data_IF_688315058010
#
_entry.id   IF_688315058010
#
_cell.length_a   1.000
_cell.length_b   1.000
_cell.length_c   1.000
_cell.angle_alpha   90.00
_cell.angle_beta   90.00
_cell.angle_gamma   90.00
#
_symmetry.space_group_name_H-M   'P 1'
#
loop_
_entity.id
_entity.type
_entity.pdbx_description
1 polymer ?
#
# COMPACT_ATOMS: atom_id res chain seq x y z
N UNK A 1 -3.87 15.58 5.82
CA UNK A 1 -5.26 15.92 6.05
C UNK A 1 -6.01 15.40 4.98
N UNK A 2 -6.77 13.93 5.12
CA UNK A 2 -7.72 13.49 4.12
C UNK A 2 -7.91 14.29 3.33
N UNK A 3 -8.37 13.76 1.58
CA UNK A 3 -8.90 14.48 0.69
C UNK A 3 -9.97 14.86 0.82
N UNK A 4 -11.04 13.71 1.53
CA UNK A 4 -12.49 13.79 1.20
C UNK A 4 -12.34 12.94 -0.18
N UNK A 5 -11.60 12.69 -0.63
CA UNK A 5 -12.20 11.58 -1.93
C UNK A 5 -12.76 10.68 -1.52
N UNK A 6 -13.56 10.13 -3.02
CA UNK A 6 -14.35 8.70 -2.99
C UNK A 6 -13.97 7.77 -3.83
N UNK A 7 -14.36 6.63 -3.89
CA UNK A 7 -13.50 5.65 -5.00
C UNK A 7 -14.02 6.32 -6.38
N UNK A 8 -15.78 6.50 -6.56
CA UNK A 8 -16.26 7.50 -7.62
C UNK A 8 -15.71 8.54 -7.96
N UNK A 9 -15.01 9.59 -7.04
CA UNK A 9 -14.37 10.91 -7.51
C UNK A 9 -13.40 10.76 -8.31
N UNK A 10 -12.64 9.40 -7.96
CA UNK A 10 -11.35 9.20 -8.27
C UNK A 10 -11.56 8.68 -9.67
N UNK A 11 -12.28 7.64 -9.70
CA UNK A 11 -12.05 7.27 -11.55
C UNK A 11 -12.82 8.33 -12.06
N UNK A 12 -13.84 8.77 -11.80
CA UNK A 12 -14.52 10.12 -12.53
C UNK A 12 -13.89 11.46 -13.28
N UNK A 13 -12.85 11.30 -11.61
CA UNK A 13 -11.74 12.23 -12.22
C UNK A 13 -10.38 11.91 -13.47
N UNK A 14 -10.39 10.02 -12.90
CA UNK A 14 -9.28 10.08 -14.20
C UNK A 14 -10.21 9.92 -15.66
N UNK A 15 -11.29 9.59 -15.93
CA UNK A 15 -12.27 9.65 -17.05
C UNK A 15 -11.99 10.73 -17.72
N UNK A 16 -12.45 12.40 -16.43
CA UNK A 16 -11.85 13.55 -16.93
C UNK A 16 -10.62 13.83 -17.96
N UNK A 17 -9.46 12.96 -17.04
CA UNK A 17 -8.31 13.57 -17.74
C UNK A 17 -8.12 12.85 -19.13
N UNK A 18 -8.67 11.56 -19.28
CA UNK A 18 -8.70 11.26 -20.32
C UNK A 18 -9.34 11.80 -21.74
N UNK A 19 -10.72 12.99 -20.82
CA UNK A 19 -11.54 13.57 -21.86
C UNK A 19 -12.72 12.89 -22.53
N UNK A 20 -12.95 11.49 -21.39
CA UNK A 20 -14.31 10.67 -21.09
C UNK A 20 -15.49 11.78 -20.62
N UNK A 21 -16.50 11.22 -20.37
CA UNK A 21 -17.41 11.64 -20.05
C UNK A 21 -16.71 11.26 -18.29
N UNK A 22 -17.58 12.03 -17.22
CA UNK A 22 -17.50 11.52 -16.10
C UNK A 22 -18.79 10.74 -14.90
N UNK A 23 -18.28 10.14 -14.38
CA UNK A 23 -19.45 9.06 -13.76
C UNK A 23 -20.11 9.81 -13.20
N UNK A 24 -21.35 9.66 -12.76
CA UNK A 24 -22.29 9.96 -11.76
C UNK A 24 -22.59 8.43 -10.54
N UNK A 25 -22.14 7.44 -11.14
CA UNK A 25 -22.53 6.41 -10.43
C UNK A 25 -21.93 5.04 -11.28
N UNK A 26 -21.61 3.99 -10.18
CA UNK A 26 -20.87 3.00 -10.80
C UNK A 26 -22.19 1.99 -11.42
N UNK A 27 -23.68 2.17 -10.89
CA UNK A 27 -24.61 1.27 -11.48
C UNK A 27 -25.03 2.03 -12.86
N UNK A 28 -24.88 3.27 -13.47
CA UNK A 28 -25.22 4.09 -14.95
C UNK A 28 -25.13 3.24 -15.93
N UNK A 29 -24.98 2.20 -15.56
CA UNK A 29 -24.90 1.29 -16.59
C UNK A 29 -23.89 1.51 -18.10
N UNK A 30 -23.07 2.36 -18.09
CA UNK A 30 -21.75 2.73 -19.10
C UNK A 30 -20.57 2.00 -19.07
N UNK A 31 -20.10 1.56 -20.22
CA UNK A 31 -18.75 0.73 -20.08
C UNK A 31 -17.89 0.96 -19.81
N UNK A 32 -17.52 2.27 -18.82
CA UNK A 32 -16.80 3.17 -18.24
C UNK A 32 -16.80 3.12 -17.07
N UNK A 33 -18.30 3.10 -16.45
CA UNK A 33 -18.08 2.87 -14.94
C UNK A 33 -18.02 1.12 -14.93
N UNK A 34 -18.47 0.28 -15.54
CA UNK A 34 -17.84 -1.06 -15.44
C UNK A 34 -16.28 -1.55 -15.30
N UNK A 35 -15.91 -0.99 -16.03
CA UNK A 35 -14.24 -0.75 -16.17
C UNK A 35 -13.76 -0.47 -15.18
N UNK A 36 -14.07 1.19 -15.08
CA UNK A 36 -13.10 1.71 -13.38
C UNK A 36 -13.56 1.15 -12.18
N UNK A 37 -15.15 0.63 -12.25
CA UNK A 37 -15.27 -0.41 -10.88
C UNK A 37 -14.36 -1.91 -10.84
N UNK A 38 -14.55 -2.49 -12.03
CA UNK A 38 -13.88 -3.69 -11.99
C UNK A 38 -12.00 -3.87 -11.59
N UNK A 39 -11.60 -2.69 -12.24
CA UNK A 39 -9.90 -2.42 -12.42
C UNK A 39 -9.50 -1.90 -10.93
N UNK A 40 -10.28 -0.87 -10.06
CA UNK A 40 -9.92 0.31 -9.16
C UNK A 40 -9.39 -0.47 -8.12
N UNK A 41 -9.71 -1.56 -7.11
CA UNK A 41 -9.58 -2.05 -6.48
C UNK A 41 -8.17 -3.07 -6.39
N UNK A 42 -7.68 -3.61 -7.80
CA UNK A 42 -6.79 -3.58 -7.76
C UNK A 42 -5.49 -3.15 -8.16
N UNK A 43 -5.99 -1.65 -8.99
CA UNK A 43 -4.99 -0.33 -9.58
C UNK A 43 -4.13 0.40 -7.84
N UNK A 44 -5.34 0.56 -7.03
CA UNK A 44 -5.31 0.83 -5.78
C UNK A 44 -4.65 -0.16 -4.94
N UNK A 45 -4.38 -1.20 -4.98
CA UNK A 45 -3.63 -1.89 -3.93
C UNK A 45 -2.30 -2.49 -4.71
N UNK A 46 -1.90 -2.35 -5.71
CA UNK A 46 -1.01 -1.98 -6.21
C UNK A 46 -0.02 -0.77 -6.19
N UNK A 47 -0.91 -0.19 -6.55
CA UNK A 47 -0.22 1.17 -5.86
C UNK A 47 -0.07 1.65 -4.50
N UNK A 48 -0.91 1.12 -3.48
CA UNK A 48 -0.49 0.79 -1.98
C UNK A 48 0.92 -0.34 -1.88
N UNK A 49 0.95 -1.09 -3.03
CA UNK A 49 1.99 -1.89 -2.62
C UNK A 49 3.72 -1.78 -3.42
N UNK A 50 3.44 -0.53 -4.32
CA UNK A 50 4.63 0.17 -5.08
C UNK A 50 5.72 0.61 -3.65
N UNK A 51 5.26 1.13 -2.98
CA UNK A 51 6.01 1.68 -1.58
C UNK A 51 5.42 1.29 -0.04
N UNK A 52 6.27 1.76 0.96
CA UNK A 52 6.05 1.68 1.83
C UNK A 52 5.48 3.12 2.76
N UNK A 53 3.64 3.61 1.83
CA UNK A 53 3.41 4.79 2.19
C UNK A 53 3.55 4.79 4.16
N UNK A 54 3.66 5.91 4.58
CA UNK A 54 3.63 6.41 5.81
C UNK A 54 1.89 6.38 6.67
N UNK A 55 0.96 6.51 5.80
CA UNK A 55 -0.44 6.50 5.92
C UNK A 55 -0.77 5.06 6.11
N UNK A 56 -0.03 4.08 5.77
CA UNK A 56 -0.79 2.88 5.13
C UNK A 56 -0.22 1.93 6.33
N UNK A 57 0.19 1.99 7.29
CA UNK A 57 0.63 1.18 8.18
C UNK A 57 -0.54 1.21 9.53
N UNK A 58 -0.54 -0.22 9.68
CA UNK A 58 -1.16 -0.65 10.97
C UNK A 58 -0.27 -1.32 12.11
N UNK A 59 -0.75 -1.29 13.46
CA UNK A 59 0.22 -2.11 14.49
C UNK A 59 -1.05 -2.60 15.19
N UNK A 60 -0.82 -4.51 14.75
CA UNK A 60 -2.32 -4.94 15.83
C UNK A 60 -1.73 -6.38 16.44
N UNK A 61 -2.15 -6.58 17.41
CA UNK A 61 -2.14 -8.12 18.21
C UNK A 61 -2.58 -9.16 17.13
N UNK A 62 -1.85 -10.04 17.11
CA UNK A 62 -2.39 -11.10 15.87
C UNK A 62 -3.42 -12.18 16.86
N UNK A 63 -4.28 -12.59 16.77
CA UNK A 63 -5.42 -13.90 17.15
C UNK A 63 -4.59 -14.99 16.31
N UNK A 64 -4.46 -15.92 18.07
CA UNK A 64 -4.08 -17.49 17.94
C UNK A 64 -4.99 -18.31 17.11
N UNK A 65 -4.30 -19.12 16.33
CA UNK A 65 -5.41 -20.25 15.55
C UNK A 65 -5.68 -21.35 17.14
N UNK A 66 -6.68 -21.97 16.95
CA UNK A 66 -6.47 -23.13 17.53
C UNK A 66 -5.65 -24.47 16.77
N UNK A 67 -4.94 -23.88 16.13
CA UNK A 67 -3.94 -25.07 15.00
C UNK A 67 -2.72 -25.68 15.76
N UNK A 68 -1.82 -26.12 15.96
CA UNK A 68 -1.14 -26.37 16.58
C UNK A 68 0.25 -26.48 14.81
N UNK A 69 1.19 -26.30 15.16
CA UNK A 69 1.99 -25.92 13.49
C UNK A 69 2.66 -27.48 13.84
N UNK A 70 2.75 -28.10 12.40
CA UNK A 70 3.86 -29.23 12.14
C UNK A 70 5.00 -28.99 12.36
N UNK A 71 6.05 -28.05 12.72
CA UNK A 71 7.12 -27.40 12.97
C UNK A 71 7.23 -27.45 14.06
N UNK A 72 8.79 -26.85 14.22
CA UNK A 72 9.37 -27.12 15.82
C UNK A 72 8.17 -25.31 16.78
N UNK A 73 7.68 -24.90 16.23
CA UNK A 73 6.81 -23.87 16.78
C UNK A 73 5.38 -24.24 17.15
N UNK A 74 5.12 -22.99 18.50
CA UNK A 74 4.24 -24.00 19.08
C UNK A 74 2.80 -23.01 18.85
N UNK A 75 2.83 -22.38 18.25
CA UNK A 75 1.82 -21.05 17.79
C UNK A 75 1.55 -20.97 16.60
N UNK A 76 0.44 -20.82 16.17
CA UNK A 76 -0.63 -20.42 14.56
C UNK A 76 -1.22 -18.68 14.77
N UNK A 77 -0.97 -18.15 14.03
CA UNK A 77 -1.50 -16.90 14.12
C UNK A 77 -2.02 -16.49 12.82
N UNK A 78 -3.18 -15.88 12.89
CA UNK A 78 -3.69 -15.53 11.79
C UNK A 78 -3.43 -14.32 11.24
N UNK A 79 -3.17 -14.21 9.67
CA UNK A 79 -2.68 -12.94 9.12
C UNK A 79 -4.26 -12.32 9.11
N UNK A 80 -3.89 -10.82 9.26
CA UNK A 80 -4.99 -9.83 8.72
C UNK A 80 -5.46 -9.81 7.15
N UNK A 81 -6.27 -10.11 6.45
CA UNK A 81 -6.75 -10.69 5.46
C UNK A 81 -6.82 -8.96 4.80
N UNK A 82 -6.47 -7.99 5.15
CA UNK A 82 -6.56 -6.69 4.54
C UNK A 82 -4.98 -5.85 4.27
N UNK A 83 -4.05 -7.03 4.52
CA UNK A 83 -3.27 -6.71 3.99
C UNK A 83 -2.26 -7.19 2.57
N UNK A 84 -1.92 -5.39 1.88
CA UNK A 84 -1.07 -6.19 0.95
C UNK A 84 0.00 -6.56 0.52
N UNK A 85 0.97 -6.07 1.70
CA UNK A 85 2.20 -7.10 1.34
C UNK A 85 2.32 -7.69 2.71
N UNK A 86 3.60 -8.53 2.42
CA UNK A 86 4.03 -9.36 4.19
C UNK A 86 4.22 -8.50 4.87
N UNK A 87 4.06 -9.14 6.26
CA UNK A 87 4.67 -8.06 7.94
C UNK A 87 5.35 -7.24 7.56
N UNK A 88 6.02 -6.06 7.83
CA UNK A 88 6.76 -5.32 8.44
C UNK A 88 7.73 -5.54 9.10
N UNK A 89 7.42 -5.71 10.63
CA UNK A 89 7.99 -6.45 11.73
C UNK A 89 7.06 -7.19 12.71
N UNK A 90 7.37 -7.40 13.70
CA UNK A 90 6.83 -8.25 14.28
C UNK A 90 7.47 -8.12 15.86
N UNK A 91 6.50 -7.99 16.74
CA UNK A 91 7.34 -7.72 18.01
C UNK A 91 6.37 -8.94 19.17
N UNK A 92 6.84 -9.00 20.26
CA UNK A 92 6.23 -10.01 21.19
C UNK A 92 5.56 -9.19 22.13
N UNK A 93 5.53 -7.98 21.99
CA UNK A 93 5.28 -6.57 23.30
C UNK A 93 4.48 -5.59 22.61
N UNK A 94 3.31 -4.86 22.27
CA UNK A 94 2.87 -4.18 22.05
C UNK A 94 3.10 -2.72 22.85
N UNK A 95 4.20 -2.76 23.75
CA UNK A 95 4.47 -1.38 24.27
C UNK A 95 5.29 -0.16 22.96
N UNK A 96 4.58 0.71 23.52
CA UNK A 96 5.65 1.79 22.40
C UNK A 96 7.21 1.59 23.15
N UNK A 97 7.63 2.15 21.56
CA UNK A 97 8.88 1.44 21.44
C UNK A 97 9.57 0.15 22.37
N UNK A 98 8.75 -1.03 22.01
CA UNK A 98 9.20 -2.25 21.69
C UNK A 98 9.97 -2.41 20.45
N UNK A 99 11.37 -3.24 20.21
CA UNK A 99 12.09 -3.76 19.46
C UNK A 99 11.62 -4.85 18.13
N UNK A 100 11.45 -4.70 17.76
CA UNK A 100 10.95 -5.90 16.38
C UNK A 100 11.80 -7.30 16.68
N UNK A 101 11.11 -8.60 16.70
CA UNK A 101 11.85 -9.96 17.24
C UNK A 101 12.23 -10.13 15.51
N UNK A 102 13.93 -10.44 15.74
CA UNK A 102 14.55 -11.19 13.80
C UNK A 102 14.18 -12.28 14.05
N UNK A 103 14.02 -13.47 15.10
CA UNK A 103 14.08 -14.45 15.08
C UNK A 103 13.01 -15.51 15.60
N UNK A 104 12.46 -16.69 15.50
CA UNK A 104 11.67 -17.25 15.96
C UNK A 104 10.08 -17.39 15.57
N UNK A 105 10.16 -16.47 14.34
CA UNK A 105 8.52 -16.68 13.91
C UNK A 105 9.07 -17.01 12.19
N UNK A 106 8.19 -17.58 11.56
CA UNK A 106 8.27 -17.69 10.08
C UNK A 106 6.78 -17.37 9.47
N UNK A 107 6.52 -16.89 8.36
CA UNK A 107 5.33 -17.10 7.62
C UNK A 107 5.13 -17.86 6.96
N UNK A 108 4.00 -18.56 6.59
CA UNK A 108 3.77 -19.88 5.41
C UNK A 108 2.13 -19.61 5.75
N UNK A 109 2.07 -18.74 4.02
CA UNK A 109 0.47 -18.52 3.37
C UNK A 109 0.54 -17.24 3.89
N UNK A 110 -1.45 -17.95 4.79
CA UNK A 110 -1.81 -16.41 5.34
C UNK A 110 -1.17 -16.68 6.81
N UNK A 111 -0.94 -17.80 7.57
CA UNK A 111 -0.40 -17.39 8.78
C UNK A 111 0.92 -17.30 9.40
N UNK A 112 1.21 -16.54 10.44
CA UNK A 112 1.97 -16.61 10.72
C UNK A 112 2.65 -17.55 12.20
N UNK A 113 3.82 -18.24 12.38
CA UNK A 113 4.19 -19.31 13.14
C UNK A 113 5.00 -18.76 14.09
N UNK A 114 5.32 -18.85 15.55
CA UNK A 114 6.05 -18.77 16.56
C UNK A 114 5.91 -19.53 17.87
N UNK A 115 7.37 -19.57 19.04
CA UNK A 115 6.98 -19.42 19.58
C UNK A 115 6.53 -19.05 21.13
N UNK A 116 6.30 -17.75 20.65
CA UNK A 116 5.79 -16.39 21.21
C UNK A 116 4.35 -16.42 21.43
N UNK A 117 3.72 -16.29 22.51
CA UNK A 117 2.63 -16.29 23.22
C UNK A 117 1.46 -15.46 22.83
N UNK A 118 2.02 -14.22 22.53
CA UNK A 118 1.82 -13.17 21.73
C UNK A 118 2.15 -12.48 20.63
N UNK A 119 1.73 -11.83 20.03
CA UNK A 119 2.49 -11.61 18.40
C UNK A 119 1.62 -10.55 18.30
N UNK A 120 2.50 -9.83 17.94
CA UNK A 120 1.90 -7.60 17.09
C UNK A 120 2.81 -7.93 15.89
N UNK A 121 1.93 -7.64 15.21
CA UNK A 121 2.42 -6.80 13.45
C UNK A 121 1.89 -5.69 13.06
N UNK A 122 3.55 -4.98 12.57
CA UNK A 122 3.46 -4.24 11.59
C UNK A 122 3.03 -4.43 9.91
N UNK A 123 1.88 -3.78 9.45
CA UNK A 123 1.91 -4.30 8.14
C UNK A 123 1.18 -3.28 7.56
N UNK A 124 1.81 -3.57 6.44
CA UNK A 124 0.59 -1.91 4.94
C UNK A 124 -0.65 -2.79 4.93
N UNK A 125 -1.82 -2.15 4.43
CA UNK A 125 -2.97 -2.73 4.91
C UNK A 125 -3.62 -1.92 3.73
N UNK A 126 -4.42 -2.38 2.72
CA UNK A 126 -5.25 -1.38 1.87
C UNK A 126 -6.18 -0.12 2.87
N UNK A 127 -5.83 0.50 2.17
CA UNK A 127 -6.27 2.11 2.93
C UNK A 127 -7.71 2.19 2.37
N UNK A 128 -8.30 2.91 3.08
CA UNK A 128 -9.72 3.72 2.33
C UNK A 128 -9.38 4.71 1.83
N UNK A 129 -10.17 5.37 0.83
CA UNK A 129 -10.16 6.79 0.02
C UNK A 129 -9.77 8.27 1.22
N UNK A 130 -11.05 7.49 2.12
CA UNK A 130 -10.80 9.07 3.34
C UNK A 130 -10.05 8.59 4.16
N UNK A 131 -8.51 8.23 4.32
CA UNK A 131 -7.93 8.05 4.83
C UNK A 131 -6.50 8.47 3.95
N UNK A 132 -6.58 8.21 2.78
CA UNK A 132 -5.53 8.71 1.76
C UNK A 132 -4.95 9.83 1.60
N UNK A 133 -3.75 10.65 1.74
CA UNK A 133 -3.33 11.96 1.49
C UNK A 133 -3.43 12.39 0.27
N UNK A 134 -3.33 13.29 0.11
CA UNK A 134 -3.99 14.36 -1.54
C UNK A 134 -2.87 14.00 -2.27
N UNK A 135 -1.42 13.26 -2.11
CA UNK A 135 -0.44 13.27 -3.03
C UNK A 135 -0.55 12.01 -3.30
N UNK A 136 -1.26 11.24 -2.78
CA UNK A 136 -1.06 9.97 -3.00
C UNK A 136 -2.74 9.58 -3.64
N UNK A 137 -3.97 10.30 -3.74
CA UNK A 137 -4.74 10.66 -4.56
C UNK A 137 -4.49 10.72 -5.82
N UNK A 138 -3.76 12.16 -6.34
CA UNK A 138 -3.16 12.36 -7.17
C UNK A 138 -2.30 11.52 -8.47
N UNK A 139 -1.73 10.61 -7.14
CA UNK A 139 -1.01 9.32 -7.75
C UNK A 139 -1.65 8.74 -8.27
N UNK A 140 -3.03 8.54 -7.66
CA UNK A 140 -4.18 6.96 -7.98
C UNK A 140 -4.41 7.43 -9.02
N UNK A 141 -5.14 8.67 -9.26
CA UNK A 141 -5.59 9.07 -10.57
C UNK A 141 -4.71 8.84 -11.70
N UNK A 142 -3.83 9.37 -11.51
CA UNK A 142 -2.92 9.20 -12.75
C UNK A 142 -2.68 7.66 -13.02
N UNK A 143 -2.46 6.87 -12.15
CA UNK A 143 -2.56 5.49 -12.14
C UNK A 143 -3.55 4.44 -13.30
N UNK A 144 -5.06 4.98 -12.52
CA UNK A 144 -6.01 4.90 -12.71
C UNK A 144 -6.19 5.43 -14.38
N UNK A 145 -6.01 6.54 -14.72
CA UNK A 145 -5.85 7.22 -16.42
C UNK A 145 -4.86 6.28 -17.10
N UNK A 146 -4.10 6.10 -16.82
CA UNK A 146 -2.66 4.85 -17.44
C UNK A 146 -3.67 3.72 -17.56
N UNK A 147 -4.25 2.81 -16.50
CA UNK A 147 -4.66 1.58 -16.89
C UNK A 147 -5.53 1.57 -17.73
N UNK A 148 -6.68 2.55 -17.75
CA UNK A 148 -8.00 2.48 -18.02
C UNK A 148 -8.04 3.18 -19.48
N UNK A 149 -6.67 4.14 -20.15
CA UNK A 149 -6.45 5.11 -21.47
C UNK A 149 -6.95 4.17 -22.61
N UNK A 150 -6.24 3.12 -22.81
CA UNK A 150 -6.22 2.40 -24.18
C UNK A 150 -8.16 1.68 -24.13
N UNK A 151 -8.31 1.54 -23.25
CA UNK A 151 -9.94 0.47 -23.29
C UNK A 151 -10.69 1.43 -23.63
N UNK A 152 -10.81 3.04 -22.48
CA UNK A 152 -11.52 3.89 -22.90
C UNK A 152 -11.71 5.25 -23.98
N UNK A 153 -10.38 4.91 -24.77
CA UNK A 153 -10.38 6.10 -25.86
C UNK A 153 -9.61 5.23 -26.95
N UNK A 154 -9.55 3.92 -26.83
CA UNK A 154 -8.58 3.32 -28.36
C UNK A 154 -7.17 3.91 -28.58
N UNK A 155 -6.72 5.11 -27.40
CA UNK A 155 -5.60 5.32 -28.08
C UNK A 155 -4.78 4.82 -27.09
N UNK A 156 -3.59 4.14 -27.54
CA UNK A 156 -2.43 4.05 -26.77
C UNK A 156 -0.99 4.82 -26.48
N UNK A 157 -1.15 5.94 -27.08
CA UNK A 157 -0.20 7.33 -26.76
C UNK A 157 -0.87 8.37 -25.74
N UNK A 158 -2.32 7.59 -25.13
CA UNK A 158 -2.84 8.22 -23.84
C UNK A 158 -2.12 7.55 -23.06
N UNK A 159 -2.40 6.33 -23.30
CA UNK A 159 -1.74 5.37 -22.17
C UNK A 159 -0.53 5.63 -21.60
N UNK A 160 0.66 5.49 -23.03
CA UNK A 160 2.03 5.67 -22.53
C UNK A 160 2.14 7.68 -22.11
N UNK A 161 1.22 8.54 -22.61
CA UNK A 161 1.33 9.84 -21.67
C UNK A 161 1.14 9.55 -20.31
N UNK A 162 -0.05 9.07 -19.86
CA UNK A 162 -0.28 8.75 -18.42
C UNK A 162 0.58 8.18 -17.13
N UNK A 163 1.30 6.91 -18.31
CA UNK A 163 2.26 5.92 -17.88
C UNK A 163 3.47 7.16 -17.46
N UNK A 164 4.33 7.92 -18.14
CA UNK A 164 5.32 8.79 -17.85
C UNK A 164 4.53 9.97 -16.87
N UNK A 165 3.57 10.23 -16.79
CA UNK A 165 3.01 11.41 -15.90
C UNK A 165 2.99 10.18 -14.55
N UNK A 166 2.63 9.07 -14.56
CA UNK A 166 2.22 8.77 -12.87
C UNK A 166 3.57 7.79 -12.48
N UNK A 167 4.43 7.23 -13.74
CA UNK A 167 5.28 6.51 -12.92
C UNK A 167 6.86 6.73 -13.48
N UNK A 168 7.01 7.48 -14.48
CA UNK A 168 8.06 7.90 -15.64
C UNK A 168 8.60 6.85 -16.63
N UNK A 169 9.69 7.83 -17.19
CA UNK A 169 10.25 6.40 -18.53
C UNK A 169 10.53 5.36 -18.14
N UNK A 170 10.80 4.61 -19.08
CA UNK A 170 11.04 3.25 -18.70
C UNK A 170 12.56 2.74 -18.09
N UNK A 171 13.34 4.18 -18.08
CA UNK A 171 14.67 4.26 -17.70
C UNK A 171 14.38 4.16 -16.11
N UNK A 172 13.63 4.93 -15.94
CA UNK A 172 13.52 5.29 -14.50
C UNK A 172 12.54 3.62 -13.28
N UNK A 173 12.40 2.83 -14.47
CA UNK A 173 12.28 1.69 -13.65
C UNK A 173 11.07 1.68 -13.39
N UNK A 174 10.14 2.35 -13.81
CA UNK A 174 8.39 2.41 -12.85
C UNK A 174 8.71 3.25 -11.47
N UNK A 175 9.60 4.17 -11.53
CA UNK A 175 9.75 4.83 -9.92
C UNK A 175 10.28 6.62 -10.58
N UNK A 176 9.76 6.85 -11.19
CA UNK A 176 10.02 8.23 -11.51
C UNK A 176 8.35 9.13 -11.70
N UNK A 177 8.24 9.97 -12.51
CA UNK A 177 7.03 10.56 -12.84
C UNK A 177 6.69 11.29 -11.22
N UNK A 178 5.22 11.23 -11.22
CA UNK A 178 4.69 12.02 -9.97
C UNK A 178 4.59 10.43 -8.57
N UNK A 179 4.60 9.31 -8.86
CA UNK A 179 5.31 8.64 -8.08
C UNK A 179 6.11 9.08 -7.33
N UNK A 180 7.51 9.60 -8.01
CA UNK A 180 8.82 10.00 -7.21
C UNK A 180 8.66 11.31 -6.29
N UNK A 181 7.69 11.98 -6.57
CA UNK A 181 7.28 13.32 -5.72
C UNK A 181 6.51 12.80 -4.92
N UNK A 182 5.33 11.83 -5.05
CA UNK A 182 4.60 11.34 -3.86
C UNK A 182 5.56 10.61 -2.84
N UNK A 183 6.14 9.35 -3.18
CA UNK A 183 7.23 9.43 -2.44
C UNK A 183 7.95 10.49 -1.34
N UNK A 184 8.33 11.00 -2.04
CA UNK A 184 9.11 12.58 -1.32
C UNK A 184 8.95 13.28 -0.27
N UNK A 185 7.31 13.38 -0.82
CA UNK A 185 6.88 14.26 0.21
C UNK A 185 6.14 12.91 1.61
N UNK A 186 6.42 12.26 1.37
CA UNK A 186 5.64 11.03 1.85
C UNK A 186 6.80 10.75 2.94
N UNK A 187 7.98 10.66 2.51
CA UNK A 187 9.63 10.75 3.09
C UNK A 187 9.69 11.87 3.93
N UNK A 188 9.24 12.95 3.70
CA UNK A 188 9.67 13.90 4.87
C UNK A 188 8.27 14.01 5.76
N UNK A 189 7.19 13.36 6.15
CA UNK A 189 6.24 13.28 7.34
C UNK A 189 7.17 11.89 7.96
N UNK A 190 7.88 11.26 7.57
CA UNK A 190 8.94 10.20 8.56
C UNK A 190 9.36 10.98 9.30
N UNK A 191 9.27 10.61 10.56
CA UNK A 191 9.62 10.60 11.84
C UNK A 191 11.55 10.43 11.62
N UNK A 192 12.66 10.83 11.69
CA UNK A 192 14.12 10.39 11.31
C UNK A 192 13.69 9.50 13.07
N UNK A 193 14.14 8.73 12.67
CA UNK A 193 14.82 7.60 14.04
C UNK A 193 15.96 8.04 13.63
N UNK A 194 17.09 8.24 15.22
CA UNK A 194 18.18 8.46 15.61
C UNK A 194 18.49 7.49 15.90
N UNK A 195 19.45 7.29 15.12
CA UNK A 195 20.49 6.08 15.07
C UNK A 195 21.21 6.60 16.43
N UNK A 196 20.51 5.89 17.46
CA UNK A 196 20.91 5.73 18.73
C UNK A 196 22.03 4.67 19.08
N UNK A 197 22.35 3.75 18.38
CA UNK A 197 23.73 2.96 18.24
C UNK A 197 24.60 2.61 17.75
N UNK A 198 26.04 3.46 17.88
CA UNK A 198 26.71 3.25 17.02
C UNK A 198 27.59 2.28 18.10
N UNK A 199 27.43 0.85 17.66
CA UNK A 199 28.19 -0.39 18.18
C UNK A 199 29.71 -0.30 17.80
N UNK A 200 30.21 0.65 17.20
CA UNK A 200 31.67 0.71 17.05
C UNK A 200 32.30 1.77 18.02
N UNK A 201 31.68 2.66 17.91
CA UNK A 201 32.02 3.83 19.45
C UNK A 201 32.02 3.05 20.84
N UNK A 202 30.49 2.78 21.03
CA UNK A 202 30.79 1.74 22.40
C UNK A 202 31.80 0.28 22.72
N UNK A 203 31.94 0.21 22.13
CA UNK A 203 33.66 -0.80 22.08
C UNK A 203 35.39 -0.05 22.32
N UNK A 204 34.93 1.09 21.92
CA UNK A 204 36.39 1.79 22.75
C UNK A 204 36.56 2.70 23.79
N UNK A 205 34.95 2.45 24.63
CA UNK A 205 35.03 3.42 26.03
C UNK A 205 35.12 2.21 27.49
#
# INVERSE_FOLDING_TARGET
MASGDTKLSICSDALIMLGAAPLSSFSEGTDSAQITDRLYDDIRDTTLGMYPWSFSFKKIQLNRTNNTPINEFKYEYQLPGDRINNVMAVFNSGTSGARPIQYGWEILGDKLISSQEKIYVDYQYSTPEGEMPTYFIQLLKYMMAWNIAETVTDQITKADYFKVLAVGSPQESMRGGFFRVATSIDGRNKQLEAIEDFSLISVRG
#
